data_IF_633161354050
#
_entry.id   IF_633161354050
#
_cell.length_a   1.000
_cell.length_b   1.000
_cell.length_c   1.000
_cell.angle_alpha   90.00
_cell.angle_beta   90.00
_cell.angle_gamma   90.00
#
_symmetry.space_group_name_H-M   'P 1'
#
loop_
_entity.id
_entity.type
_entity.pdbx_description
1 polymer ?
#
# COMPACT_ATOMS: atom_id res chain seq x y z
N UNK A 1 -13.43 11.85 1.31
CA UNK A 1 -13.67 11.27 2.62
C UNK A 1 -14.02 12.40 4.05
N UNK A 2 -14.79 12.30 4.56
CA UNK A 2 -15.04 13.29 5.27
C UNK A 2 -15.04 11.69 6.60
N UNK A 3 -13.74 12.06 7.57
CA UNK A 3 -14.05 11.23 8.97
C UNK A 3 -14.01 11.71 10.25
N UNK A 4 -14.84 11.17 11.23
CA UNK A 4 -15.33 11.86 12.42
C UNK A 4 -13.81 11.79 13.70
N UNK A 5 -12.88 11.08 13.25
CA UNK A 5 -11.65 11.19 14.21
C UNK A 5 -10.49 10.75 13.14
N UNK A 6 -9.29 10.94 13.82
CA UNK A 6 -8.08 10.91 13.49
C UNK A 6 -8.24 8.96 13.15
N UNK A 7 -8.39 8.59 14.56
CA UNK A 7 -9.09 7.14 14.86
C UNK A 7 -9.48 6.41 13.73
N UNK A 8 -10.40 6.85 13.02
CA UNK A 8 -11.31 6.07 11.70
C UNK A 8 -10.55 6.88 11.11
N UNK A 9 -10.01 7.90 10.29
CA UNK A 9 -9.27 7.72 9.01
C UNK A 9 -8.46 6.16 8.83
N UNK A 10 -7.63 6.29 10.06
CA UNK A 10 -6.32 5.63 10.12
C UNK A 10 -6.76 4.12 10.49
N UNK A 11 -8.07 3.73 10.89
CA UNK A 11 -8.55 2.16 10.59
C UNK A 11 -8.83 2.36 9.40
N UNK A 12 -9.00 3.11 8.96
CA UNK A 12 -10.01 3.24 7.13
C UNK A 12 -9.14 2.70 6.12
N UNK A 13 -7.50 3.16 6.66
CA UNK A 13 -6.28 2.37 5.52
C UNK A 13 -6.48 0.89 5.64
N UNK A 14 -7.08 0.11 6.47
CA UNK A 14 -6.99 -1.58 6.51
C UNK A 14 -8.50 -1.91 5.39
N UNK A 15 -9.48 -0.90 5.57
CA UNK A 15 -10.14 -0.98 4.46
C UNK A 15 -9.84 -0.62 2.65
N UNK A 16 -9.41 0.44 3.03
CA UNK A 16 -9.11 0.62 1.47
C UNK A 16 -7.88 -0.06 0.26
N UNK A 17 -6.99 -1.02 1.44
CA UNK A 17 -6.52 -1.66 1.15
C UNK A 17 -6.46 -3.24 1.10
N UNK A 18 -7.69 -3.06 1.52
CA UNK A 18 -8.39 -4.71 1.71
C UNK A 18 -8.62 -5.49 0.00
N UNK A 19 -7.81 -6.59 0.07
CA UNK A 19 -8.32 -7.08 -1.34
C UNK A 19 -9.15 -8.02 -1.70
N UNK A 20 -9.56 -7.58 -2.90
CA UNK A 20 -10.91 -8.81 -3.01
C UNK A 20 -10.39 -10.19 -2.90
N UNK A 21 -11.33 -11.25 -3.04
CA UNK A 21 -11.29 -12.83 -2.87
C UNK A 21 -10.40 -13.25 -3.93
N UNK A 22 -9.57 -13.96 -3.31
CA UNK A 22 -9.25 -14.59 -4.78
C UNK A 22 -8.83 -16.16 -3.78
N UNK A 23 -9.17 -17.52 -4.09
CA UNK A 23 -8.92 -18.21 -2.94
C UNK A 23 -8.03 -19.38 -3.97
N UNK A 24 -6.80 -19.64 -3.21
CA UNK A 24 -5.74 -21.01 -3.79
C UNK A 24 -6.60 -22.27 -4.09
N UNK A 25 -6.89 -22.64 -5.03
CA UNK A 25 -7.48 -23.93 -4.78
C UNK A 25 -6.79 -25.40 -4.73
N UNK A 26 -5.45 -25.04 -4.88
CA UNK A 26 -4.98 -26.27 -4.17
C UNK A 26 -4.07 -26.36 -3.32
N UNK A 27 -5.21 -25.51 -2.66
CA UNK A 27 -4.31 -25.09 -0.18
C UNK A 27 -5.06 -26.44 0.38
N UNK A 28 -4.35 -26.25 1.19
CA UNK A 28 -5.07 -27.16 2.48
C UNK A 28 -6.08 -26.92 3.12
N UNK A 29 -6.46 -26.04 3.00
CA UNK A 29 -7.42 -25.38 3.36
C UNK A 29 -8.92 -25.16 2.36
N UNK A 30 -10.11 -25.42 2.54
CA UNK A 30 -11.36 -25.74 1.56
C UNK A 30 -11.54 -24.27 1.36
N UNK A 31 -12.08 -23.71 0.03
CA UNK A 31 -11.72 -22.55 -0.60
C UNK A 31 -13.17 -21.89 0.53
N UNK A 32 -14.33 -22.29 1.18
CA UNK A 32 -15.13 -22.04 2.16
C UNK A 32 -14.64 -21.36 2.87
N UNK A 33 -13.55 -22.30 3.35
CA UNK A 33 -12.59 -21.64 4.92
C UNK A 33 -12.41 -20.43 4.82
N UNK A 34 -11.39 -20.69 3.15
CA UNK A 34 -10.50 -19.66 2.38
C UNK A 34 -11.44 -18.03 2.49
N UNK A 35 -12.75 -18.18 2.65
CA UNK A 35 -14.05 -17.49 2.11
C UNK A 35 -14.25 -16.59 3.76
N UNK A 36 -14.69 -17.47 4.52
CA UNK A 36 -15.34 -17.25 5.38
C UNK A 36 -14.08 -16.19 5.97
N UNK A 37 -12.66 -16.94 6.55
CA UNK A 37 -11.88 -16.06 6.69
C UNK A 37 -11.76 -14.70 6.28
N UNK A 38 -11.53 -14.57 4.70
CA UNK A 38 -11.54 -13.28 3.87
C UNK A 38 -13.05 -12.22 4.51
N UNK A 39 -14.38 -12.82 4.93
CA UNK A 39 -15.23 -12.33 5.43
C UNK A 39 -15.04 -11.89 7.10
N UNK A 40 -14.35 -12.28 7.51
CA UNK A 40 -14.35 -12.47 8.83
C UNK A 40 -13.21 -11.05 8.72
N UNK A 41 -12.20 -11.31 8.15
CA UNK A 41 -11.21 -10.07 8.44
C UNK A 41 -11.96 -8.48 7.41
N UNK A 42 -12.24 -8.79 6.46
CA UNK A 42 -13.20 -7.77 6.10
C UNK A 42 -14.18 -7.46 7.26
N UNK A 43 -14.98 -8.19 7.73
CA UNK A 43 -16.36 -7.30 8.53
C UNK A 43 -15.32 -6.80 9.98
N UNK A 44 -14.13 -7.24 9.66
CA UNK A 44 -13.63 -6.80 11.48
C UNK A 44 -13.19 -5.41 10.74
N UNK A 45 -12.58 -5.02 9.78
CA UNK A 45 -11.74 -3.77 9.69
C UNK A 45 -12.93 -2.71 9.07
N UNK A 46 -13.84 -2.66 8.61
CA UNK A 46 -14.87 -2.22 8.35
C UNK A 46 -15.60 -1.96 9.57
N UNK A 47 -15.83 -2.99 10.57
CA UNK A 47 -16.32 -2.81 12.16
C UNK A 47 -15.19 -1.50 13.09
N UNK A 48 -14.08 -2.26 12.96
CA UNK A 48 -12.67 -1.06 13.74
C UNK A 48 -13.04 0.32 12.66
N UNK A 49 -13.03 0.57 11.37
CA UNK A 49 -13.35 1.86 11.12
C UNK A 49 -14.78 2.45 11.18
N UNK A 50 -15.77 1.59 11.65
CA UNK A 50 -17.45 2.02 11.61
C UNK A 50 -17.46 3.03 13.23
N UNK A 51 -16.92 2.13 14.33
CA UNK A 51 -16.51 2.18 15.36
C UNK A 51 -15.09 1.91 16.05
N UNK A 52 -13.78 2.96 16.16
CA UNK A 52 -13.12 3.45 16.80
C UNK A 52 -12.90 3.25 18.26
N UNK A 53 -14.15 3.48 18.85
CA UNK A 53 -14.31 3.05 20.65
C UNK A 53 -14.20 1.65 21.08
N UNK A 54 -14.20 0.95 19.90
CA UNK A 54 -13.72 -0.65 20.30
C UNK A 54 -12.25 -0.65 20.69
N UNK A 55 -11.40 0.28 20.09
CA UNK A 55 -10.10 -0.07 20.36
C UNK A 55 -9.45 1.28 21.32
N UNK A 56 -10.26 2.94 21.56
CA UNK A 56 -9.94 3.96 21.61
C UNK A 56 -10.80 4.57 22.79
N UNK A 57 -10.35 4.68 23.84
CA UNK A 57 -11.15 5.41 24.71
C UNK A 57 -11.47 6.93 24.53
N UNK A 58 -10.37 7.21 23.82
CA UNK A 58 -11.11 8.92 23.69
C UNK A 58 -10.02 8.76 21.84
N UNK A 59 -10.77 9.30 21.39
CA UNK A 59 -11.08 9.90 20.00
C UNK A 59 -10.25 11.74 19.80
N UNK A 60 -9.91 11.53 18.90
CA UNK A 60 -9.02 12.74 18.15
C UNK A 60 -9.70 13.35 17.37
N UNK A 61 -9.63 14.75 17.47
CA UNK A 61 -10.12 15.65 15.64
C UNK A 61 -9.50 14.92 14.46
N UNK A 62 -10.32 14.62 13.42
CA UNK A 62 -9.67 14.16 12.08
C UNK A 62 -9.04 15.20 11.76
N UNK A 63 -7.74 14.49 11.36
CA UNK A 63 -6.26 16.14 10.45
C UNK A 63 -5.75 14.51 9.98
N UNK A 64 -5.28 15.19 8.74
CA UNK A 64 -3.85 14.61 8.62
C UNK A 64 -3.02 15.61 7.53
N UNK A 65 -1.44 15.27 6.89
CA UNK A 65 -0.61 16.01 6.22
C UNK A 65 -1.07 16.15 4.86
N UNK A 66 -1.28 17.42 4.67
CA UNK A 66 -1.78 18.11 3.38
C UNK A 66 -0.57 17.62 2.29
N UNK A 67 0.50 17.75 2.03
CA UNK A 67 1.63 17.90 1.54
C UNK A 67 2.75 16.05 1.77
N UNK A 68 2.66 15.65 0.52
CA UNK A 68 3.16 14.22 0.81
C UNK A 68 4.33 14.51 0.55
N UNK A 69 5.25 15.33 -0.06
CA UNK A 69 6.85 15.11 -0.66
C UNK A 69 7.57 16.56 0.91
N UNK A 70 6.73 16.95 1.68
CA UNK A 70 6.67 18.31 2.76
C UNK A 70 5.98 18.24 3.59
N UNK A 71 5.68 17.05 4.05
CA UNK A 71 4.89 16.85 5.63
C UNK A 71 5.58 17.81 6.19
N UNK A 72 6.46 18.41 6.98
CA UNK A 72 7.21 19.30 7.89
C UNK A 72 6.98 20.64 7.77
N UNK A 73 6.43 20.97 6.30
CA UNK A 73 5.49 22.28 6.09
C UNK A 73 4.04 22.33 7.30
N UNK A 74 3.51 21.02 6.68
CA UNK A 74 2.41 21.43 7.76
C UNK A 74 2.25 22.17 9.82
N UNK A 75 4.21 21.68 10.38
CA UNK A 75 4.33 21.73 11.50
C UNK A 75 3.07 21.46 12.62
N UNK A 76 2.67 19.98 12.05
CA UNK A 76 1.88 19.03 13.44
C UNK A 76 3.00 17.91 13.40
N UNK A 77 4.47 18.32 14.07
CA UNK A 77 5.19 16.86 13.97
C UNK A 77 4.44 15.67 15.22
N UNK A 78 3.77 15.98 16.57
CA UNK A 78 3.07 15.15 16.87
C UNK A 78 1.80 14.13 15.94
N UNK A 79 1.35 15.02 14.91
CA UNK A 79 0.08 14.04 14.18
C UNK A 79 0.72 12.80 13.44
N UNK A 80 1.86 12.61 12.71
CA UNK A 80 2.23 11.27 12.59
C UNK A 80 2.43 10.52 13.02
N UNK A 81 2.52 10.95 14.86
CA UNK A 81 3.43 10.22 15.74
C UNK A 81 1.79 9.33 16.52
N UNK A 82 0.91 9.92 16.29
CA UNK A 82 -0.44 9.78 16.95
C UNK A 82 -1.34 9.08 15.86
N UNK A 83 -1.03 9.19 14.40
CA UNK A 83 -1.50 8.23 13.68
C UNK A 83 -0.86 6.97 13.31
N UNK A 84 0.41 6.91 13.69
CA UNK A 84 1.37 5.43 13.88
C UNK A 84 0.98 4.96 14.99
N UNK A 85 0.38 5.40 16.03
CA UNK A 85 -0.07 4.65 17.47
C UNK A 85 -0.89 3.95 17.23
N UNK A 86 -1.95 4.77 16.27
CA UNK A 86 -3.62 4.24 15.90
C UNK A 86 -3.20 2.40 15.19
N UNK A 87 -2.53 3.03 14.33
CA UNK A 87 -2.17 1.70 13.29
C UNK A 87 -1.70 0.53 13.90
N UNK A 88 -0.66 0.93 14.91
CA UNK A 88 0.44 0.01 15.94
C UNK A 88 -0.55 -0.96 16.59
N UNK A 89 -1.63 -0.46 17.27
CA UNK A 89 -2.10 -0.88 18.12
C UNK A 89 -3.43 -2.07 17.08
N UNK A 90 -3.63 -1.83 15.83
CA UNK A 90 -4.44 -3.10 15.46
C UNK A 90 -3.13 -3.81 14.82
N UNK A 91 -2.33 -3.85 14.16
CA UNK A 91 -1.17 -4.75 13.97
C UNK A 91 -1.09 -5.38 15.11
N UNK A 92 -0.83 -4.93 16.69
CA UNK A 92 -0.57 -5.54 17.82
C UNK A 92 -1.80 -6.90 17.76
N UNK A 93 -2.49 -6.24 17.37
CA UNK A 93 -3.96 -7.35 17.59
C UNK A 93 -3.82 -8.08 16.60
N UNK A 94 -3.55 -7.46 14.96
CA UNK A 94 -3.25 -9.15 13.83
C UNK A 94 -2.13 -10.08 14.73
N UNK A 95 -1.06 -9.44 14.81
CA UNK A 95 -0.15 -9.99 15.31
C UNK A 95 -0.71 -11.30 16.17
N UNK A 96 -1.35 -11.00 17.34
CA UNK A 96 -1.86 -11.57 18.46
C UNK A 96 -2.79 -13.06 17.46
N UNK A 97 -3.93 -12.80 16.72
CA UNK A 97 -4.61 -13.74 15.72
C UNK A 97 -3.48 -14.14 15.03
N UNK A 98 -2.20 -14.14 14.08
CA UNK A 98 -1.32 -14.32 13.86
C UNK A 98 -0.94 -15.32 14.76
N UNK A 99 -0.14 -15.42 15.56
CA UNK A 99 0.41 -15.89 16.69
C UNK A 99 -0.67 -17.46 16.85
N UNK A 100 -1.69 -16.62 17.22
CA UNK A 100 -2.58 -18.08 17.79
C UNK A 100 -3.01 -19.18 16.56
N UNK A 101 -3.19 -18.67 15.39
CA UNK A 101 -3.28 -19.42 14.33
C UNK A 101 -2.17 -20.34 14.21
N UNK A 102 -0.65 -19.76 14.62
CA UNK A 102 0.58 -20.49 13.86
C UNK A 102 0.96 -21.77 15.47
N UNK A 103 0.27 -21.07 15.97
CA UNK A 103 0.66 -21.64 17.97
C UNK A 103 -0.46 -23.07 17.69
N UNK A 104 -1.82 -22.43 18.01
CA UNK A 104 -2.89 -23.50 17.87
C UNK A 104 -3.06 -25.02 16.68
N UNK A 105 -3.45 -25.79 17.81
CA UNK A 105 -3.51 -26.58 16.82
C UNK A 105 -5.70 -27.31 16.20
N UNK A 106 -5.67 -27.76 15.13
CA UNK A 106 -6.94 -27.49 14.59
C UNK A 106 -7.46 -29.00 14.47
N UNK A 107 -8.42 -28.74 15.53
CA UNK A 107 -9.70 -30.12 15.75
C UNK A 107 -11.06 -29.81 15.11
N UNK A 108 -10.90 -30.63 13.90
CA UNK A 108 -12.39 -30.27 12.78
C UNK A 108 -12.57 -28.39 12.79
N UNK A 109 -13.79 -27.90 13.26
CA UNK A 109 -14.03 -26.62 13.12
C UNK A 109 -13.44 -25.36 13.99
N UNK A 110 -12.73 -26.29 14.89
CA UNK A 110 -12.19 -25.34 16.53
C UNK A 110 -10.67 -25.35 16.29
N UNK A 111 -10.25 -24.00 16.52
CA UNK A 111 -8.71 -23.92 16.98
C UNK A 111 -8.14 -24.17 18.45
N UNK A 112 -7.60 -24.99 18.97
CA UNK A 112 -7.09 -25.73 20.00
C UNK A 112 -5.90 -24.68 20.34
N UNK A 113 -5.76 -24.10 21.59
CA UNK A 113 -4.81 -23.16 21.84
C UNK A 113 -3.70 -23.72 23.00
N UNK A 114 -2.89 -24.13 23.53
CA UNK A 114 -1.78 -24.31 24.47
C UNK A 114 -2.04 -23.09 25.87
N UNK A 115 -1.00 -22.57 25.34
CA UNK A 115 -1.09 -21.34 26.43
C UNK A 115 -1.43 -20.44 25.24
N UNK A 116 -2.03 -19.55 26.10
CA UNK A 116 -2.58 -17.59 25.62
C UNK A 116 -2.00 -16.48 26.60
N UNK A 117 -0.72 -17.03 26.96
CA UNK A 117 0.43 -15.95 27.37
C UNK A 117 0.32 -15.26 26.24
N UNK A 118 -0.12 -13.91 26.58
CA UNK A 118 0.11 -12.46 25.40
C UNK A 118 -1.06 -12.14 24.88
N UNK A 119 -2.34 -12.63 25.39
CA UNK A 119 -3.93 -12.67 24.87
C UNK A 119 -4.14 -11.79 25.66
N UNK A 120 -3.80 -10.43 25.91
CA UNK A 120 -4.32 -9.24 26.68
C UNK A 120 -6.21 -9.33 26.68
N UNK A 121 -6.06 -8.85 28.33
CA UNK A 121 -7.91 -8.67 28.20
C UNK A 121 -8.48 -7.58 27.06
N UNK A 122 -8.20 -6.70 26.55
CA UNK A 122 -8.38 -6.12 25.68
C UNK A 122 -8.53 -6.88 24.58
N UNK A 123 -7.47 -7.47 24.10
CA UNK A 123 -7.49 -8.38 22.96
C UNK A 123 -8.40 -9.24 22.72
N UNK A 124 -8.89 -9.75 24.10
CA UNK A 124 -10.26 -10.62 24.56
C UNK A 124 -11.30 -10.23 24.33
N UNK A 125 -11.66 -9.07 25.06
CA UNK A 125 -12.70 -8.24 24.35
C UNK A 125 -13.09 -8.06 23.14
N UNK A 126 -12.12 -7.61 22.54
CA UNK A 126 -12.55 -7.28 20.94
C UNK A 126 -12.78 -8.30 20.53
N UNK A 127 -11.84 -9.95 20.49
CA UNK A 127 -12.22 -11.23 20.08
C UNK A 127 -13.36 -11.47 20.20
N UNK A 128 -14.21 -11.32 21.44
CA UNK A 128 -15.67 -11.57 21.62
C UNK A 128 -17.04 -10.40 21.12
N UNK A 129 -16.32 -9.08 20.85
CA UNK A 129 -16.61 -8.47 19.96
C UNK A 129 -17.11 -8.65 18.55
N UNK A 130 -15.93 -9.33 17.97
CA UNK A 130 -15.68 -9.77 16.41
C UNK A 130 -16.59 -11.24 16.65
N UNK A 131 -17.10 -11.99 17.53
CA UNK A 131 -17.98 -13.41 17.62
C UNK A 131 -16.60 -14.21 17.95
N UNK A 132 -15.90 -13.94 17.87
CA UNK A 132 -14.76 -15.38 18.76
C UNK A 132 -14.74 -15.47 19.98
N UNK A 133 -15.22 -16.95 20.12
CA UNK A 133 -15.78 -17.40 21.44
C UNK A 133 -14.41 -18.28 21.88
N UNK A 134 -13.59 -17.62 23.18
CA UNK A 134 -12.91 -18.52 23.68
C UNK A 134 -13.13 -19.24 24.69
N UNK A 135 -13.01 -20.30 24.74
CA UNK A 135 -13.92 -21.29 25.66
C UNK A 135 -13.11 -22.25 26.28
N UNK A 136 -13.08 -23.23 27.07
CA UNK A 136 -12.48 -24.10 27.55
C UNK A 136 -12.75 -25.56 27.10
N UNK A 137 -11.91 -26.28 26.82
CA UNK A 137 -12.11 -27.41 26.57
C UNK A 137 -11.90 -28.70 28.04
N UNK A 138 -13.05 -28.80 28.17
CA UNK A 138 -13.09 -30.10 29.81
C UNK A 138 -12.65 -31.24 28.67
N UNK A 139 -11.35 -31.37 28.56
CA UNK A 139 -10.60 -32.74 28.17
C UNK A 139 -11.24 -33.66 29.05
N UNK A 140 -11.61 -34.51 28.28
CA UNK A 140 -11.84 -35.69 28.54
C UNK A 140 -10.30 -36.72 29.01
N UNK A 141 -10.64 -37.46 30.09
CA UNK A 141 -9.11 -37.75 31.36
C UNK A 141 -8.36 -38.82 30.38
N UNK A 142 -7.56 -38.26 29.46
CA UNK A 142 -7.00 -39.51 28.80
C UNK A 142 -5.82 -40.14 29.82
N UNK A 143 -5.95 -40.83 30.74
CA UNK A 143 -5.38 -41.21 31.49
C UNK A 143 -3.47 -41.67 31.17
N UNK A 144 -2.88 -40.68 31.53
CA UNK A 144 -1.21 -40.55 31.76
C UNK A 144 -0.80 -38.93 31.45
N UNK A 145 -1.31 -38.58 32.54
CA UNK A 145 -0.05 -37.25 32.98
C UNK A 145 0.80 -36.94 34.07
N UNK A 146 1.99 -36.81 33.63
CA UNK A 146 2.86 -36.71 35.01
C UNK A 146 1.97 -35.99 36.47
N UNK A 147 2.35 -36.46 37.53
CA UNK A 147 2.09 -35.67 38.74
C UNK A 147 3.11 -34.74 38.51
N UNK A 148 2.20 -33.36 38.47
CA UNK A 148 2.98 -31.95 38.89
C UNK A 148 2.64 -30.79 37.96
N UNK A 149 1.73 -31.06 36.60
CA UNK A 149 1.46 -29.90 36.06
C UNK A 149 0.05 -29.96 36.25
N UNK A 150 -0.39 -29.00 36.95
CA UNK A 150 -1.86 -28.65 36.55
C UNK A 150 -2.86 -28.50 35.84
N UNK A 151 -3.87 -28.66 35.46
CA UNK A 151 -4.26 -29.06 34.47
C UNK A 151 -3.98 -27.52 33.54
N UNK A 152 -3.68 -27.46 32.41
CA UNK A 152 -3.63 -26.49 31.64
C UNK A 152 -4.57 -26.58 30.84
N UNK A 153 -6.07 -25.50 30.64
CA UNK A 153 -7.18 -25.51 30.25
C UNK A 153 -6.73 -25.63 29.10
N UNK A 154 -6.86 -26.83 28.07
CA UNK A 154 -6.30 -26.35 26.41
C UNK A 154 -7.71 -25.18 26.28
N UNK A 155 -7.62 -24.11 25.51
CA UNK A 155 -8.61 -23.20 25.66
C UNK A 155 -9.06 -23.25 23.95
N UNK A 156 -10.58 -22.92 23.84
CA UNK A 156 -10.91 -23.38 22.15
C UNK A 156 -11.08 -21.89 21.65
N UNK A 157 -10.76 -21.32 20.45
CA UNK A 157 -11.68 -20.45 19.48
C UNK A 157 -12.25 -20.98 18.72
N UNK A 158 -13.50 -20.45 18.38
CA UNK A 158 -14.52 -21.11 17.58
C UNK A 158 -15.06 -19.38 17.32
N UNK A 159 -16.03 -19.94 15.94
CA UNK A 159 -17.01 -18.71 15.89
C UNK A 159 -18.36 -19.29 15.39
N UNK A 160 -19.90 -18.79 15.72
CA UNK A 160 -20.46 -19.54 15.09
C UNK A 160 -21.06 -19.46 13.78
N UNK A 161 -21.39 -18.35 13.09
CA UNK A 161 -21.09 -17.76 11.78
C UNK A 161 -20.37 -17.89 10.59
N UNK A 162 -18.97 -18.15 11.41
CA UNK A 162 -17.97 -18.59 10.39
C UNK A 162 -17.17 -19.58 11.11
N UNK A 163 -17.65 -20.74 11.02
CA UNK A 163 -17.09 -21.82 11.69
C UNK A 163 -15.75 -22.44 11.01
N UNK A 164 -15.98 -22.59 9.56
CA UNK A 164 -14.74 -23.43 8.74
C UNK A 164 -13.49 -22.32 8.46
N UNK A 165 -13.62 -21.13 9.02
CA UNK A 165 -12.40 -20.36 8.92
C UNK A 165 -11.38 -20.54 9.48
N UNK A 166 -11.37 -21.19 10.15
CA UNK A 166 -9.96 -21.84 11.23
C UNK A 166 -8.77 -22.52 10.73
N UNK A 167 -9.20 -23.43 9.67
CA UNK A 167 -8.30 -24.03 8.61
C UNK A 167 -7.58 -23.34 7.97
N UNK A 168 -8.47 -22.08 7.26
CA UNK A 168 -7.70 -21.43 6.22
C UNK A 168 -6.68 -20.60 7.33
N UNK A 169 -7.35 -19.99 9.04
CA UNK A 169 -6.45 -19.55 9.53
C UNK A 169 -5.31 -19.73 9.94
N UNK A 170 -5.41 -21.23 10.44
CA UNK A 170 -4.59 -21.66 10.77
C UNK A 170 -3.05 -22.13 9.53
N UNK A 171 -3.83 -22.54 7.92
CA UNK A 171 -3.25 -22.60 7.35
C UNK A 171 -2.15 -21.53 7.04
N UNK A 172 -2.98 -20.13 6.50
CA UNK A 172 -2.35 -19.09 6.39
C UNK A 172 -1.24 -18.38 7.02
N UNK A 173 -1.35 -18.76 8.56
CA UNK A 173 -0.59 -18.56 9.54
C UNK A 173 0.52 -19.41 10.20
N UNK A 174 0.36 -20.63 9.32
CA UNK A 174 1.76 -22.08 9.45
C UNK A 174 2.36 -21.97 7.70
N UNK A 175 1.90 -21.68 6.96
CA UNK A 175 2.70 -22.14 5.53
C UNK A 175 3.63 -21.41 5.84
N UNK A 176 4.88 -22.05 4.80
CA UNK A 176 6.33 -21.67 4.20
C UNK A 176 5.89 -20.48 3.87
N UNK A 177 6.81 -19.31 4.34
CA UNK A 177 6.76 -17.79 4.02
C UNK A 177 5.71 -17.00 4.29
N UNK A 178 4.78 -17.51 5.14
CA UNK A 178 3.67 -16.93 6.37
C UNK A 178 4.25 -15.42 6.41
N UNK A 179 3.25 -14.48 6.31
CA UNK A 179 3.81 -13.13 6.73
C UNK A 179 2.53 -12.27 7.24
N UNK A 180 2.53 -11.78 8.10
CA UNK A 180 1.46 -10.88 8.57
C UNK A 180 1.15 -10.24 7.62
N UNK A 181 1.19 -10.24 6.95
CA UNK A 181 0.71 -9.09 5.68
C UNK A 181 -0.42 -9.77 5.16
N UNK A 182 0.61 -10.93 4.34
CA UNK A 182 -0.54 -11.62 3.07
C UNK A 182 -1.45 -12.10 4.68
N UNK A 183 -1.25 -12.68 5.69
CA UNK A 183 -2.60 -13.39 6.64
C UNK A 183 -3.29 -12.46 7.12
N UNK A 184 -3.20 -11.14 7.11
CA UNK A 184 -4.16 -9.97 7.70
C UNK A 184 -4.71 -9.62 6.68
N UNK A 185 -4.54 -9.67 5.47
CA UNK A 185 -4.88 -9.43 4.17
C UNK A 185 -5.42 -10.52 3.46
N UNK A 186 -5.54 -11.74 3.72
CA UNK A 186 -6.33 -12.81 3.25
C UNK A 186 -5.42 -13.19 2.01
N UNK A 187 -4.19 -12.56 1.02
CA UNK A 187 -3.79 -13.11 0.37
C UNK A 187 -3.38 -14.66 0.27
N UNK A 188 -4.39 -15.58 -0.53
CA UNK A 188 -4.66 -16.97 -0.42
C UNK A 188 -3.17 -17.63 -1.71
N UNK A 189 -3.69 -17.00 -2.63
CA UNK A 189 -2.55 -17.18 -4.02
C UNK A 189 -1.26 -16.30 -3.78
N UNK A 190 -0.07 -16.61 -3.67
CA UNK A 190 0.91 -16.47 -3.84
C UNK A 190 1.31 -15.78 -5.44
N UNK A 191 0.86 -16.01 -6.32
CA UNK A 191 0.85 -15.62 -7.37
C UNK A 191 0.26 -14.99 -7.80
N UNK A 192 -0.96 -14.67 -7.18
CA UNK A 192 -1.90 -13.45 -7.69
C UNK A 192 -1.64 -11.91 -6.85
N UNK A 193 -1.66 -11.07 -7.84
CA UNK A 193 -1.13 -9.36 -7.90
C UNK A 193 -2.29 -8.85 -7.15
N UNK A 194 -2.50 -9.00 -6.28
CA UNK A 194 -3.60 -8.64 -5.24
C UNK A 194 -3.04 -7.13 -4.87
N UNK A 195 -1.94 -6.52 -4.87
CA UNK A 195 -1.97 -4.63 -5.15
C UNK A 195 -2.90 -3.98 -6.39
N UNK A 196 -2.24 -5.11 -7.12
CA UNK A 196 -3.22 -4.26 -8.41
C UNK A 196 -4.55 -4.29 -8.55
N UNK A 197 -5.19 -5.45 -8.02
CA UNK A 197 -6.67 -5.37 -7.30
C UNK A 197 -7.21 -3.91 -6.78
N UNK A 198 -5.82 -3.56 -5.78
CA UNK A 198 -6.83 -2.70 -4.72
C UNK A 198 -6.45 -1.55 -5.41
N UNK A 199 -5.08 -0.72 -6.12
CA UNK A 199 -5.19 0.25 -7.06
C UNK A 199 -5.76 0.21 -8.06
N UNK A 200 -6.51 -0.74 -9.25
CA UNK A 200 -7.16 -0.59 -9.77
C UNK A 200 -8.49 0.17 -9.52
N UNK A 201 -9.18 -0.37 -7.86
CA UNK A 201 -9.98 0.15 -7.25
C UNK A 201 -10.11 1.65 -7.24
N UNK A 202 -8.80 1.69 -6.50
CA UNK A 202 -8.50 3.01 -5.96
C UNK A 202 -8.11 4.31 -6.63
N UNK A 203 -8.20 3.93 -8.08
CA UNK A 203 -7.71 4.93 -9.41
C UNK A 203 -8.49 5.88 -9.77
N UNK A 204 -9.70 5.79 -8.51
CA UNK A 204 -11.23 6.51 -9.37
C UNK A 204 -11.57 6.41 -10.53
N UNK A 205 -10.88 5.41 -11.21
CA UNK A 205 -11.04 4.51 -12.73
C UNK A 205 -10.33 4.03 -13.23
N UNK A 206 -11.43 2.77 -12.84
CA UNK A 206 -11.07 1.24 -12.90
C UNK A 206 -10.57 1.18 -15.18
N UNK A 207 -10.88 1.32 -15.24
CA UNK A 207 -11.21 1.03 -17.20
C UNK A 207 -9.56 2.52 -17.93
N UNK A 208 -9.77 4.01 -16.63
CA UNK A 208 -8.70 4.07 -17.20
C UNK A 208 -7.30 3.03 -16.67
N UNK A 209 -7.13 2.78 -15.58
CA UNK A 209 -6.39 2.06 -14.78
C UNK A 209 -5.60 0.66 -16.00
N UNK A 210 -6.96 0.26 -16.22
CA UNK A 210 -6.93 -0.94 -17.29
C UNK A 210 -6.44 -0.77 -18.64
N UNK A 211 -6.56 0.42 -19.06
CA UNK A 211 -5.65 1.36 -20.20
C UNK A 211 -4.36 1.17 -20.09
N UNK A 212 -4.02 1.92 -18.63
CA UNK A 212 -2.22 2.10 -18.58
C UNK A 212 -1.94 0.87 -18.40
N UNK A 213 -2.26 -0.50 -18.09
CA UNK A 213 -1.72 -1.66 -17.37
C UNK A 213 -1.35 -2.30 -18.48
N UNK A 214 -2.73 -2.52 -19.51
CA UNK A 214 -2.38 -3.14 -20.72
C UNK A 214 -1.49 -2.44 -21.72
N UNK A 215 -1.06 -0.93 -21.90
CA UNK A 215 -0.10 -0.53 -22.33
C UNK A 215 0.86 -0.87 -21.82
N UNK A 216 1.77 -0.97 -20.53
CA UNK A 216 2.74 -1.13 -19.74
C UNK A 216 3.31 -2.78 -20.39
N UNK A 217 2.03 -3.60 -20.13
CA UNK A 217 2.70 -4.91 -20.22
C UNK A 217 2.68 -5.12 -21.65
N UNK A 218 1.96 -4.75 -22.89
CA UNK A 218 2.46 -4.78 -24.27
C UNK A 218 4.00 -4.00 -24.64
N UNK A 219 4.38 -3.07 -24.09
CA UNK A 219 5.55 -2.54 -23.83
C UNK A 219 6.57 -3.15 -23.20
N UNK A 220 6.31 -4.51 -22.55
CA UNK A 220 7.51 -4.91 -21.74
C UNK A 220 7.69 -4.51 -20.24
N UNK A 221 7.02 -3.76 -19.71
CA UNK A 221 6.88 -3.61 -18.25
C UNK A 221 6.65 -4.54 -17.26
N UNK A 222 7.59 -5.03 -16.45
CA UNK A 222 7.78 -5.71 -15.55
C UNK A 222 6.64 -5.56 -14.61
N UNK A 223 5.49 -6.13 -14.13
CA UNK A 223 5.17 -6.02 -12.81
C UNK A 223 5.78 -6.40 -11.61
N UNK A 224 6.14 -5.51 -10.84
CA UNK A 224 6.73 -5.87 -9.28
C UNK A 224 5.53 -5.61 -8.06
N UNK A 225 4.99 -6.43 -7.85
CA UNK A 225 4.38 -6.63 -6.56
C UNK A 225 4.70 -6.92 -5.28
N UNK A 226 4.38 -5.25 -4.60
CA UNK A 226 4.74 -5.35 -2.93
C UNK A 226 6.87 -5.10 -2.90
N UNK A 227 7.02 -4.32 -3.52
CA UNK A 227 8.15 -3.26 -3.71
C UNK A 227 8.76 -3.57 -1.93
N UNK A 228 9.76 -4.39 -2.10
CA UNK A 228 10.01 -4.18 -0.33
C UNK A 228 9.25 -4.61 1.10
N UNK A 229 8.40 -5.43 0.39
CA UNK A 229 7.27 -5.57 1.16
C UNK A 229 5.99 -4.66 1.56
N UNK A 230 6.14 -3.76 1.12
CA UNK A 230 5.09 -2.59 1.07
C UNK A 230 3.89 -2.98 0.42
N UNK A 231 2.57 -1.89 0.63
CA UNK A 231 1.74 -1.87 -0.35
C UNK A 231 1.78 -1.32 -1.38
N UNK A 232 2.59 -1.46 -2.82
CA UNK A 232 2.78 -1.09 -3.43
C UNK A 232 3.00 -2.16 -4.91
N UNK A 233 1.97 -1.17 -6.06
CA UNK A 233 2.46 -2.10 -7.84
C UNK A 233 3.12 -1.40 -8.32
N UNK A 234 4.41 -2.29 -8.86
CA UNK A 234 5.01 -1.06 -9.98
C UNK A 234 4.79 -1.52 -11.09
N UNK A 235 4.66 -1.01 -12.49
CA UNK A 235 5.24 -1.83 -13.62
C UNK A 235 6.48 -0.90 -14.02
N UNK A 236 7.46 -1.67 -14.32
CA UNK A 236 8.64 -0.81 -14.59
C UNK A 236 9.64 -1.48 -15.77
N UNK A 237 10.16 -0.55 -16.29
CA UNK A 237 10.88 -1.29 -17.56
C UNK A 237 12.49 -0.43 -17.28
N UNK A 238 13.53 -1.83 -17.11
CA UNK A 238 15.08 -1.46 -16.84
C UNK A 238 15.34 -0.53 -17.86
N UNK A 239 16.04 0.95 -17.89
CA UNK A 239 17.20 1.35 -18.51
C UNK A 239 18.19 1.99 -17.80
N UNK A 240 18.73 1.36 -16.76
CA UNK A 240 20.07 1.66 -16.48
C UNK A 240 20.51 0.13 -16.03
N UNK A 241 21.15 0.37 -14.80
CA UNK A 241 22.39 -0.76 -14.77
C UNK A 241 21.42 -2.39 -14.56
N UNK A 242 21.08 -2.94 -14.71
CA UNK A 242 20.50 -4.53 -15.00
C UNK A 242 20.59 -5.07 -13.84
N UNK A 243 21.30 -5.09 -13.01
CA UNK A 243 21.11 -5.48 -11.71
C UNK A 243 20.73 -4.82 -10.56
N UNK A 244 20.54 -2.88 -10.67
CA UNK A 244 19.95 -2.09 -9.79
C UNK A 244 18.72 -2.33 -8.81
N UNK A 245 18.58 -2.47 -8.01
CA UNK A 245 17.49 -2.65 -7.29
C UNK A 245 16.53 -1.57 -7.46
N UNK A 246 15.20 -1.44 -7.41
CA UNK A 246 13.89 -1.42 -8.03
C UNK A 246 14.10 0.17 -6.37
N UNK A 247 13.68 1.24 -6.53
CA UNK A 247 13.82 2.32 -5.44
C UNK A 247 12.47 2.84 -5.96
N UNK A 248 12.27 3.70 -4.69
CA UNK A 248 11.25 5.06 -4.61
C UNK A 248 11.24 5.76 -5.90
N UNK A 249 9.98 6.51 -6.75
CA UNK A 249 10.35 6.64 -7.87
C UNK A 249 10.50 7.71 -8.27
N UNK A 250 10.59 8.48 -6.98
CA UNK A 250 11.08 10.25 -7.22
C UNK A 250 12.60 9.99 -7.07
N UNK A 251 13.38 9.02 -6.83
CA UNK A 251 14.71 9.04 -6.57
C UNK A 251 15.20 7.96 -7.25
N UNK A 252 14.66 7.47 -8.28
CA UNK A 252 14.99 6.27 -9.07
C UNK A 252 15.42 6.78 -10.57
N UNK A 253 17.13 6.32 -10.70
CA UNK A 253 17.51 6.65 -12.19
C UNK A 253 17.42 5.76 -13.05
N UNK A 254 17.07 4.19 -12.94
CA UNK A 254 17.43 3.17 -13.32
C UNK A 254 15.68 2.74 -14.08
N UNK A 255 15.16 2.88 -13.60
CA UNK A 255 13.49 2.19 -14.26
C UNK A 255 12.38 3.13 -14.56
N UNK A 256 12.03 3.18 -15.82
CA UNK A 256 10.82 4.29 -16.22
C UNK A 256 9.65 3.18 -16.11
N UNK A 257 8.55 3.86 -16.04
CA UNK A 257 7.01 2.79 -16.07
C UNK A 257 6.22 3.64 -14.89
N UNK A 258 5.11 3.08 -14.20
CA UNK A 258 4.44 3.59 -13.25
C UNK A 258 4.49 2.73 -12.10
N UNK A 259 4.92 3.88 -10.78
CA UNK A 259 4.32 2.83 -9.55
C UNK A 259 3.11 3.69 -9.02
N UNK A 260 2.16 2.98 -8.30
CA UNK A 260 1.04 3.22 -7.06
C UNK A 260 1.26 2.85 -6.04
N UNK A 261 1.07 3.54 -5.13
CA UNK A 261 1.76 3.58 -3.41
C UNK A 261 0.46 3.96 -2.73
N UNK A 262 0.62 3.75 -1.33
CA UNK A 262 -0.44 4.25 0.04
C UNK A 262 -0.14 4.63 0.77
N UNK A 263 0.20 6.27 1.11
CA UNK A 263 0.46 6.73 2.32
C UNK A 263 -0.44 7.35 2.97
N UNK A 264 -0.94 6.52 4.00
CA UNK A 264 -1.71 6.79 5.28
C UNK A 264 -1.90 7.97 5.91
N UNK A 265 -0.84 8.81 5.73
CA UNK A 265 -0.64 10.13 6.87
C UNK A 265 -1.06 11.38 5.70
N UNK A 266 -1.30 10.53 4.48
CA UNK A 266 -1.65 11.82 3.88
C UNK A 266 -3.43 11.71 3.38
N UNK A 267 -3.75 13.32 3.13
CA UNK A 267 -5.22 13.31 2.95
C UNK A 267 -5.68 12.74 2.20
N UNK A 268 -5.37 12.52 0.70
CA UNK A 268 -5.37 11.38 -0.16
C UNK A 268 -4.61 10.24 -0.20
N UNK A 269 -4.56 9.52 0.48
CA UNK A 269 -3.22 8.31 1.08
C UNK A 269 -2.97 7.40 -0.45
N UNK A 270 -4.01 7.43 -1.65
CA UNK A 270 -3.60 6.46 -2.51
C UNK A 270 -2.89 7.16 -3.64
N UNK A 271 -1.55 7.16 -4.37
CA UNK A 271 -1.36 8.02 -5.49
C UNK A 271 -0.20 7.18 -6.61
N UNK A 272 -0.42 8.07 -7.72
CA UNK A 272 0.50 7.13 -8.89
C UNK A 272 1.38 8.14 -9.11
N UNK A 273 2.86 7.44 -9.55
CA UNK A 273 3.94 7.97 -9.68
C UNK A 273 4.41 7.96 -11.16
N UNK A 274 4.26 8.34 -12.28
CA UNK A 274 5.37 8.25 -13.39
C UNK A 274 6.55 8.25 -12.89
N UNK A 275 7.47 6.94 -13.33
CA UNK A 275 9.14 7.47 -13.46
C UNK A 275 9.65 7.73 -14.46
N UNK A 276 10.19 9.07 -14.37
CA UNK A 276 10.83 9.77 -15.15
C UNK A 276 12.54 9.68 -15.04
N UNK A 277 12.98 9.31 -16.52
CA UNK A 277 14.28 9.23 -16.40
C UNK A 277 14.88 10.58 -16.75
N UNK A 278 16.26 11.29 -16.91
CA UNK A 278 16.53 12.17 -17.65
C UNK A 278 15.59 13.26 -17.90
N UNK A 279 14.93 13.85 -16.83
CA UNK A 279 14.02 15.13 -17.66
C UNK A 279 14.58 16.26 -18.00
N UNK A 280 15.83 16.54 -17.78
CA UNK A 280 17.27 17.57 -18.60
C UNK A 280 17.38 17.31 -19.52
N UNK A 281 17.32 15.90 -20.35
CA UNK A 281 17.00 15.80 -21.41
C UNK A 281 16.15 16.05 -22.26
N UNK A 282 15.25 15.58 -21.84
CA UNK A 282 13.97 15.32 -22.25
C UNK A 282 13.24 17.10 -22.68
N UNK A 283 13.23 17.68 -22.10
CA UNK A 283 12.70 18.87 -21.79
C UNK A 283 13.07 19.76 -22.79
N UNK A 284 14.68 19.87 -23.25
CA UNK A 284 14.99 20.51 -24.52
C UNK A 284 13.97 19.95 -25.61
N UNK A 285 13.47 18.52 -25.96
CA UNK A 285 13.34 18.30 -27.13
C UNK A 285 11.59 18.48 -27.08
N UNK A 286 11.07 19.51 -26.26
CA UNK A 286 9.64 20.02 -26.42
C UNK A 286 9.05 20.17 -27.25
N UNK A 287 9.98 20.79 -28.59
CA UNK A 287 9.26 20.88 -29.75
C UNK A 287 9.08 19.32 -30.35
N UNK A 288 9.55 18.44 -30.45
CA UNK A 288 9.18 17.09 -31.24
C UNK A 288 8.22 16.23 -30.72
N UNK A 289 7.42 17.03 -29.10
CA UNK A 289 5.93 16.55 -29.08
C UNK A 289 5.22 16.78 -30.06
N UNK A 290 4.28 16.17 -29.52
CA UNK A 290 2.78 16.70 -30.15
C UNK A 290 2.07 17.31 -29.39
N UNK A 291 0.99 18.21 -29.33
CA UNK A 291 0.39 19.03 -29.24
C UNK A 291 -0.62 18.48 -27.72
N UNK A 292 -1.13 17.36 -28.00
CA UNK A 292 -1.38 17.08 -26.79
C UNK A 292 -0.52 16.48 -25.37
N UNK A 293 0.80 16.00 -25.75
CA UNK A 293 1.99 15.47 -25.20
C UNK A 293 2.26 17.08 -24.58
N UNK A 294 2.61 17.98 -25.01
CA UNK A 294 2.73 19.69 -24.59
C UNK A 294 1.90 20.12 -23.82
N UNK A 295 1.00 19.65 -24.31
CA UNK A 295 -0.53 20.23 -23.07
C UNK A 295 0.17 19.37 -21.82
N UNK A 296 -0.21 18.05 -21.34
CA UNK A 296 0.53 17.27 -20.68
C UNK A 296 1.66 17.88 -19.93
N UNK A 297 2.78 17.81 -20.69
CA UNK A 297 4.23 18.48 -20.11
C UNK A 297 3.98 19.80 -18.96
N UNK A 298 2.87 20.87 -19.93
CA UNK A 298 2.87 22.19 -19.51
C UNK A 298 2.17 22.11 -18.06
N UNK A 299 0.71 20.73 -18.18
CA UNK A 299 -0.15 20.89 -16.89
C UNK A 299 1.20 20.30 -15.45
N UNK A 300 1.75 19.58 -15.89
CA UNK A 300 2.37 18.68 -14.76
C UNK A 300 3.67 19.13 -14.28
N UNK A 301 4.93 19.66 -15.47
CA UNK A 301 5.89 19.85 -14.65
C UNK A 301 5.88 21.16 -13.91
N UNK A 302 6.83 21.43 -12.79
CA UNK A 302 6.63 22.41 -12.25
C UNK A 302 7.46 23.97 -12.89
N UNK A 303 6.96 24.59 -12.71
CA UNK A 303 7.57 26.11 -12.98
C UNK A 303 8.37 26.99 -12.00
N UNK A 304 9.32 26.60 -13.08
CA UNK A 304 10.81 27.71 -12.35
C UNK A 304 10.49 28.59 -11.45
N UNK A 305 10.44 29.07 -10.15
CA UNK A 305 9.84 30.23 -9.60
C UNK A 305 11.28 30.65 -8.77
N UNK A 306 12.28 30.49 -9.06
CA UNK A 306 14.22 30.95 -8.90
C UNK A 306 13.88 30.71 -7.13
N UNK A 307 14.00 29.24 -7.15
CA UNK A 307 14.25 29.12 -5.54
C UNK A 307 15.26 28.74 -5.15
N UNK A 308 16.92 28.70 -6.27
CA UNK A 308 18.31 28.47 -6.27
C UNK A 308 18.61 27.27 -6.16
N UNK A 309 17.70 26.18 -5.59
CA UNK A 309 18.13 24.77 -5.81
C UNK A 309 19.34 24.28 -6.20
N UNK A 310 19.10 24.15 -7.59
CA UNK A 310 19.74 23.91 -8.76
C UNK A 310 21.19 24.48 -8.86
N UNK A 311 21.51 25.74 -7.88
CA UNK A 311 22.48 26.70 -7.43
C UNK A 311 23.47 26.69 -6.40
N UNK A 312 22.55 25.75 -5.48
CA UNK A 312 23.03 26.06 -3.87
C UNK A 312 24.38 25.44 -3.77
N UNK A 313 25.07 24.01 -4.54
CA UNK A 313 26.10 23.88 -4.18
C UNK A 313 27.39 24.43 -5.01
N UNK A 314 27.31 25.29 -6.04
CA UNK A 314 28.15 26.11 -6.29
C UNK A 314 28.74 27.13 -5.15
N UNK A 315 29.88 26.92 -4.25
CA UNK A 315 30.29 28.01 -3.08
C UNK A 315 30.82 29.27 -4.02
N UNK A 316 31.14 29.16 -5.47
CA UNK A 316 31.13 30.96 -5.71
C UNK A 316 29.91 31.42 -6.22
N UNK A 317 28.99 32.25 -5.57
CA UNK A 317 28.21 32.72 -6.15
C UNK A 317 28.30 34.30 -6.79
N UNK A 318 29.25 33.66 -8.31
CA UNK A 318 29.25 34.52 -8.89
C UNK A 318 27.82 34.69 -10.50
N UNK A 319 28.09 35.49 -10.59
CA UNK A 319 26.79 36.08 -11.49
C UNK A 319 26.58 35.50 -12.54
N UNK A 320 27.36 34.61 -13.02
CA UNK A 320 27.83 33.44 -13.87
C UNK A 320 26.96 32.14 -13.85
N UNK A 321 26.88 32.00 -12.45
CA UNK A 321 25.90 30.46 -12.56
C UNK A 321 24.53 30.83 -12.65
N UNK A 322 24.02 29.90 -13.89
CA UNK A 322 22.76 30.29 -14.28
C UNK A 322 22.22 29.26 -13.25
N UNK A 323 20.86 29.90 -13.28
CA UNK A 323 19.52 28.73 -12.71
C UNK A 323 19.29 27.83 -13.90
N UNK A 324 19.07 26.69 -13.85
CA UNK A 324 18.71 25.42 -14.46
C UNK A 324 17.14 25.82 -14.43
N UNK A 325 16.54 26.29 -15.86
CA UNK A 325 15.41 26.55 -16.53
C UNK A 325 15.32 26.46 -18.26
N UNK A 326 14.27 25.38 -18.70
CA UNK A 326 14.32 25.24 -20.06
C UNK A 326 12.96 26.41 -20.35
N UNK A 327 13.13 27.07 -21.18
CA UNK A 327 12.50 27.95 -21.75
C UNK A 327 11.46 26.92 -22.70
N UNK A 328 10.21 27.29 -22.69
CA UNK A 328 9.57 26.62 -24.24
C UNK A 328 8.59 27.76 -24.40
N UNK A 329 7.67 27.33 -25.42
CA UNK A 329 6.58 27.99 -26.18
C UNK A 329 5.25 27.17 -26.46
N UNK A 330 4.45 27.13 -26.08
CA UNK A 330 3.15 26.95 -26.59
C UNK A 330 2.03 27.36 -26.78
N UNK A 331 1.28 27.29 -27.78
CA UNK A 331 -0.02 28.09 -27.80
C UNK A 331 -0.22 29.89 -27.93
N UNK A 332 0.95 30.24 -27.95
CA UNK A 332 1.74 31.39 -28.18
C UNK A 332 2.01 32.17 -26.73
N UNK A 333 2.48 31.33 -25.73
CA UNK A 333 2.75 31.11 -24.77
C UNK A 333 4.03 30.54 -23.85
N UNK A 334 4.90 31.59 -23.41
CA UNK A 334 6.26 30.80 -22.76
C UNK A 334 6.70 30.79 -21.66
N UNK A 335 6.77 29.52 -21.35
CA UNK A 335 6.89 28.91 -20.29
C UNK A 335 8.52 28.05 -19.53
N UNK A 336 8.92 28.51 -18.38
CA UNK A 336 9.91 28.55 -18.26
C UNK A 336 9.46 26.95 -17.02
N UNK A 337 10.29 26.04 -17.43
CA UNK A 337 10.21 24.57 -16.69
C UNK A 337 11.27 24.11 -15.83
N UNK A 338 10.99 23.74 -14.67
CA UNK A 338 11.70 23.57 -13.99
C UNK A 338 12.32 22.35 -14.47
N UNK A 339 13.68 21.59 -14.65
CA UNK A 339 14.23 20.27 -15.03
C UNK A 339 14.77 19.52 -13.81
N UNK A 340 14.53 20.31 -12.50
CA UNK A 340 14.87 19.41 -11.95
C UNK A 340 13.87 19.11 -10.82
N UNK A 341 12.33 19.92 -10.40
CA UNK A 341 11.15 19.51 -10.40
C UNK A 341 10.32 19.10 -10.88
N UNK A 342 9.54 17.94 -10.74
CA UNK A 342 9.55 17.23 -10.02
C UNK A 342 10.28 16.08 -9.76
N UNK A 343 11.36 16.81 -11.17
CA UNK A 343 12.76 15.68 -11.48
C UNK A 343 13.03 14.69 -11.53
N UNK A 344 12.10 13.66 -11.14
CA UNK A 344 11.93 12.54 -11.40
C UNK A 344 10.67 11.43 -11.70
N UNK A 345 9.65 12.24 -11.17
CA UNK A 345 8.31 11.48 -11.14
C UNK A 345 7.11 13.10 -11.20
N UNK A 346 5.97 12.59 -12.18
CA UNK A 346 4.71 13.12 -12.17
C UNK A 346 3.69 12.46 -11.07
N UNK A 347 3.14 12.99 -10.13
CA UNK A 347 2.94 12.20 -8.98
C UNK A 347 1.18 12.85 -9.35
N UNK A 348 0.15 12.01 -9.21
CA UNK A 348 -1.35 11.92 -9.38
C UNK A 348 -2.18 10.74 -7.74
N UNK A 349 -3.32 11.25 -7.71
CA UNK A 349 -4.00 10.26 -6.29
C UNK A 349 -4.92 9.74 -7.33
N UNK A 350 -5.36 10.31 -8.68
CA UNK A 350 -6.37 9.58 -9.17
C UNK A 350 -5.92 9.63 -10.62
N UNK A 351 -6.29 8.48 -11.38
CA UNK A 351 -6.45 8.17 -12.85
C UNK A 351 -7.55 8.06 -13.44
N UNK A 352 -7.60 9.38 -14.92
CA UNK A 352 -8.56 9.48 -15.82
C UNK A 352 -8.19 9.02 -17.30
N UNK A 353 -8.58 9.14 -17.92
CA UNK A 353 -9.05 8.70 -19.59
C UNK A 353 -7.52 9.65 -19.74
N UNK A 354 -7.49 11.23 -19.72
CA UNK A 354 -6.75 12.13 -20.18
C UNK A 354 -5.35 11.28 -20.04
N UNK A 355 -5.13 11.67 -18.41
CA UNK A 355 -4.21 11.62 -17.96
C UNK A 355 -3.53 10.56 -18.45
N UNK A 356 -3.77 9.94 -18.31
CA UNK A 356 -3.58 8.00 -18.72
C UNK A 356 -3.16 7.99 -19.88
N UNK A 357 -3.58 8.71 -21.18
CA UNK A 357 -3.31 9.15 -22.16
C UNK A 357 -1.98 10.11 -22.59
N UNK A 358 -1.75 10.56 -21.79
CA UNK A 358 -0.93 11.45 -21.55
C UNK A 358 0.38 10.72 -20.95
N UNK A 359 0.13 10.10 -19.63
CA UNK A 359 1.11 9.49 -19.23
C UNK A 359 1.93 8.20 -20.25
N UNK A 360 1.21 7.31 -21.22
CA UNK A 360 1.51 6.75 -22.31
C UNK A 360 2.49 7.44 -23.27
N UNK A 361 1.51 8.63 -23.75
CA UNK A 361 2.37 9.14 -24.75
C UNK A 361 3.61 9.78 -24.45
N UNK A 362 3.84 10.24 -23.06
CA UNK A 362 5.11 10.60 -22.52
C UNK A 362 6.36 9.44 -21.96
N UNK A 363 6.02 8.11 -21.54
CA UNK A 363 6.71 7.03 -21.92
C UNK A 363 7.09 6.87 -23.32
N UNK A 364 5.87 6.61 -24.42
CA UNK A 364 6.48 6.57 -25.68
C UNK A 364 7.19 7.54 -26.34
N UNK A 365 7.26 8.58 -25.27
CA UNK A 365 8.01 9.46 -26.31
C UNK A 365 9.64 9.57 -25.54
N UNK A 366 9.55 8.95 -24.38
CA UNK A 366 11.10 8.54 -23.61
C UNK A 366 11.62 7.44 -24.13
N UNK A 367 10.98 6.83 -24.56
CA UNK A 367 11.52 5.61 -25.17
C UNK A 367 12.06 5.48 -26.55
N UNK A 368 11.21 6.05 -27.27
CA UNK A 368 11.73 6.56 -28.77
C UNK A 368 12.71 8.00 -28.52
N UNK A 369 12.92 8.73 -27.86
CA UNK A 369 14.37 9.80 -27.95
C UNK A 369 15.17 9.51 -26.95
N UNK A 370 15.21 9.11 -26.32
CA UNK A 370 15.99 8.62 -25.36
C UNK A 370 16.88 7.03 -25.15
N UNK A 371 15.82 6.16 -25.37
CA UNK A 371 16.10 4.90 -25.24
C UNK A 371 16.05 4.06 -26.54
N UNK A 372 15.99 4.27 -27.77
CA UNK A 372 16.11 3.32 -29.03
C UNK A 372 17.18 3.94 -29.40
N UNK A 373 17.75 2.50 -29.60
CA UNK A 373 18.86 1.62 -29.88
C UNK A 373 18.63 0.97 -31.27
#
# INVERSE_FOLDING_TARGET
>A
MQFQSLEQRMLHTYVDTFPPFVPLREAPASEESQRQLHAFFEGMYQRFAADPSIWFSELHEDDAHPYRFNKAAYGKPKLIVDMRKVLKTVDSFLGVLFSLGKEGSLEGNILVLGDTKGVSRKHRAVMAELGLKLGGLAMPTSSALPKGSGPSKACVLSHDDLPEMFAAWKWMASRPGASMLAFSRCMFDPDHSYMRDVYRRLSGCEGAFDMLERYLLEADHQLVDRRDGGLTVDYVKCRGDAGAKLGHPAYDHNYTGIAADYDHVIVVPQYFMLRILRMRDILPMFDRMDEDLKDFVIEYNQRCHGCDFCIQRHKARSSAVKRFCVVVEHRGKRYGLCPLFPGHSYCWTSLDEKRVKGIIAFLSFMERELFAT
#
